data_IF_399740843059
#
_entry.id   IF_399740843059
#
_cell.length_a   1.000
_cell.length_b   1.000
_cell.length_c   1.000
_cell.angle_alpha   90.00
_cell.angle_beta   90.00
_cell.angle_gamma   90.00
#
_symmetry.space_group_name_H-M   'P 1'
#
loop_
_entity.id
_entity.type
_entity.pdbx_description
1 polymer ?
#
# COMPACT_ATOMS: atom_id res chain seq x y z
N UNK A 1 -21.06 2.43 -36.36
CA UNK A 1 -19.91 2.85 -35.93
C UNK A 1 -19.53 2.27 -34.21
N UNK A 2 -18.93 1.39 -33.78
CA UNK A 2 -19.29 1.33 -32.32
C UNK A 2 -18.38 2.03 -31.74
N UNK A 3 -18.70 2.92 -30.99
CA UNK A 3 -18.25 4.33 -30.03
C UNK A 3 -17.10 3.33 -28.81
N UNK A 4 -16.11 3.00 -29.35
CA UNK A 4 -14.91 2.31 -28.64
C UNK A 4 -14.41 3.28 -27.09
N UNK A 5 -15.16 4.05 -26.63
CA UNK A 5 -15.09 4.97 -25.24
C UNK A 5 -14.80 3.68 -24.45
N UNK A 6 -13.48 3.06 -24.84
CA UNK A 6 -13.57 2.46 -23.43
C UNK A 6 -13.37 2.94 -22.43
N UNK A 7 -13.89 2.49 -21.42
CA UNK A 7 -14.27 3.03 -20.23
C UNK A 7 -12.46 3.13 -19.27
N UNK A 8 -12.04 3.44 -19.86
CA UNK A 8 -10.76 4.17 -18.85
C UNK A 8 -11.42 4.73 -17.83
N UNK A 9 -11.57 4.35 -16.99
CA UNK A 9 -11.85 4.40 -15.39
C UNK A 9 -10.41 4.87 -15.26
N UNK A 10 -10.33 5.89 -14.29
CA UNK A 10 -8.71 6.48 -13.86
C UNK A 10 -8.77 5.05 -12.81
N UNK A 11 -7.40 4.52 -12.85
CA UNK A 11 -7.30 3.50 -12.09
C UNK A 11 -7.28 4.25 -10.53
N UNK A 12 -7.85 3.53 -9.51
CA UNK A 12 -8.36 4.21 -8.30
C UNK A 12 -6.91 4.35 -7.51
N UNK A 13 -6.83 5.09 -6.76
CA UNK A 13 -5.45 4.50 -6.00
C UNK A 13 -5.56 3.54 -4.72
N UNK A 14 -6.90 3.09 -4.58
CA UNK A 14 -7.00 2.28 -4.02
C UNK A 14 -6.49 0.97 -4.73
N UNK A 15 -6.56 1.23 -5.86
CA UNK A 15 -6.77 -0.84 -6.40
C UNK A 15 -4.62 -0.46 -6.93
N UNK A 16 -4.38 0.02 -6.92
CA UNK A 16 -2.76 0.01 -6.41
C UNK A 16 -2.08 -0.42 -5.52
N UNK A 17 -3.03 0.01 -4.32
CA UNK A 17 -2.41 -0.30 -3.10
C UNK A 17 -2.91 -1.98 -3.12
N UNK A 18 -4.17 -1.77 -3.57
CA UNK A 18 -4.79 -3.14 -3.51
C UNK A 18 -3.57 -4.21 -3.97
N UNK A 19 -2.93 -3.85 -5.17
CA UNK A 19 -1.99 -5.03 -6.02
C UNK A 19 -0.82 -4.82 -4.96
N UNK A 20 -0.47 -3.91 -4.80
CA UNK A 20 0.72 -4.47 -3.31
C UNK A 20 0.67 -4.93 -2.34
N UNK A 21 -0.33 -5.05 -2.05
CA UNK A 21 -0.83 -6.21 -0.79
C UNK A 21 -0.90 -7.57 -1.50
N UNK A 22 -1.31 -7.35 -2.54
CA UNK A 22 -1.34 -8.83 -3.39
C UNK A 22 -0.31 -9.23 -3.72
N UNK A 23 0.69 -8.64 -4.26
CA UNK A 23 1.86 -8.70 -4.58
C UNK A 23 3.04 -9.09 -3.42
N UNK A 24 2.43 -8.38 -2.48
CA UNK A 24 3.09 -8.92 -0.85
C UNK A 24 2.75 -10.19 -0.34
N UNK A 25 1.68 -10.37 -0.67
CA UNK A 25 0.90 -11.95 -0.37
C UNK A 25 1.82 -12.93 -1.24
N UNK A 26 2.00 -12.90 -2.32
CA UNK A 26 2.55 -14.08 -2.98
C UNK A 26 4.39 -13.61 -2.51
N UNK A 27 4.70 -12.85 -2.17
CA UNK A 27 6.42 -12.92 -1.47
C UNK A 27 6.19 -13.66 -0.34
N UNK A 28 5.62 -13.32 0.60
CA UNK A 28 5.20 -14.21 1.95
C UNK A 28 5.16 -15.65 2.12
N UNK A 29 4.51 -16.33 0.83
CA UNK A 29 4.56 -17.10 0.54
C UNK A 29 6.13 -18.57 -0.18
N UNK A 30 7.12 -17.31 -0.46
CA UNK A 30 8.30 -17.54 -1.39
C UNK A 30 9.35 -17.88 -0.14
N UNK A 31 10.36 -18.41 -0.19
CA UNK A 31 11.71 -18.73 0.35
C UNK A 31 13.01 -18.82 -0.62
N UNK A 32 13.66 -17.72 -0.65
CA UNK A 32 14.46 -16.93 0.16
C UNK A 32 13.60 -15.36 -0.14
N UNK A 33 13.01 -15.20 1.14
CA UNK A 33 12.22 -13.53 0.70
C UNK A 33 12.90 -12.03 0.49
N UNK A 34 14.42 -12.07 1.12
CA UNK A 34 14.77 -10.97 1.09
C UNK A 34 15.15 -10.16 0.59
N UNK A 35 15.62 -11.04 -1.22
CA UNK A 35 16.00 -9.98 -2.32
C UNK A 35 15.11 -9.53 -2.82
N UNK A 36 14.03 -10.28 -2.98
CA UNK A 36 12.90 -10.10 -3.32
C UNK A 36 11.56 -8.91 -2.61
N UNK A 37 11.80 -8.94 -1.31
CA UNK A 37 11.54 -7.70 -0.47
C UNK A 37 11.89 -6.78 -0.41
N UNK A 38 12.92 -6.28 -0.84
CA UNK A 38 13.76 -5.50 -0.82
C UNK A 38 13.47 -4.80 -2.21
N UNK A 39 13.30 -5.72 -3.23
CA UNK A 39 13.08 -4.96 -4.76
C UNK A 39 11.34 -4.87 -4.38
N UNK A 40 10.29 -5.11 -3.87
CA UNK A 40 8.95 -4.86 -3.60
C UNK A 40 9.15 -3.75 -3.05
N UNK A 41 10.22 -3.40 -1.83
CA UNK A 41 10.04 -2.01 -0.91
C UNK A 41 10.80 -0.65 -1.86
N UNK A 42 11.31 -1.15 -3.18
CA UNK A 42 11.67 0.25 -3.80
C UNK A 42 10.60 0.52 -4.86
N UNK A 43 9.57 -0.55 -4.86
CA UNK A 43 8.56 -0.63 -5.98
C UNK A 43 7.29 0.17 -5.25
N UNK A 44 6.81 -0.54 -4.07
CA UNK A 44 5.83 -0.04 -3.18
C UNK A 44 6.20 1.61 -2.88
N UNK A 45 7.79 1.68 -2.65
CA UNK A 45 7.78 3.48 -2.91
C UNK A 45 7.59 4.16 -3.65
N UNK A 46 8.14 3.84 -5.04
CA UNK A 46 7.87 4.10 -6.11
C UNK A 46 6.41 4.65 -6.34
N UNK A 47 5.60 3.67 -6.38
CA UNK A 47 4.07 3.74 -5.95
C UNK A 47 3.70 4.95 -5.59
N UNK A 48 3.31 4.46 -4.15
CA UNK A 48 3.34 5.57 -3.07
C UNK A 48 3.63 7.16 -3.47
N UNK A 49 4.89 7.27 -3.82
CA UNK A 49 5.55 8.75 -4.16
C UNK A 49 4.85 9.02 -5.51
N UNK A 50 4.58 8.21 -6.77
CA UNK A 50 3.87 8.49 -8.20
C UNK A 50 2.37 9.16 -7.42
N UNK A 51 1.34 8.38 -6.16
CA UNK A 51 0.03 8.58 -5.84
C UNK A 51 -0.05 9.34 -5.29
N UNK A 52 0.58 10.08 -4.25
CA UNK A 52 0.80 11.26 -3.36
C UNK A 52 1.62 11.95 -3.02
N UNK A 53 3.06 11.81 -4.00
CA UNK A 53 4.14 12.71 -3.62
C UNK A 53 4.93 12.28 -2.38
N UNK A 54 6.57 12.37 -2.81
CA UNK A 54 7.20 12.39 -1.95
C UNK A 54 7.44 12.89 -0.24
N UNK A 55 6.95 14.06 0.07
CA UNK A 55 7.05 14.46 1.11
C UNK A 55 5.15 13.72 2.34
N UNK A 56 4.45 12.82 1.22
CA UNK A 56 3.46 13.05 2.10
C UNK A 56 3.66 11.35 3.35
N UNK A 57 2.60 11.97 4.08
CA UNK A 57 2.54 10.87 4.95
C UNK A 57 2.84 9.53 4.67
N UNK A 58 2.01 8.28 3.75
CA UNK A 58 2.45 7.43 3.59
C UNK A 58 3.79 6.73 3.20
N UNK A 59 4.19 7.48 2.02
CA UNK A 59 5.71 7.08 1.83
C UNK A 59 6.23 7.50 3.26
N UNK A 60 6.15 8.45 4.17
CA UNK A 60 7.45 8.11 5.40
C UNK A 60 6.75 7.08 6.36
N UNK A 61 5.53 6.32 6.69
CA UNK A 61 4.79 5.34 7.16
C UNK A 61 5.58 4.18 6.50
N UNK A 62 5.53 4.00 5.32
CA UNK A 62 6.09 2.60 4.82
C UNK A 62 7.67 2.90 5.08
N UNK A 63 8.08 4.01 4.82
CA UNK A 63 10.00 4.19 5.36
C UNK A 63 9.77 3.67 7.08
N UNK A 64 9.38 4.43 7.34
CA UNK A 64 9.44 3.40 9.30
C UNK A 64 9.31 1.87 9.20
N UNK A 65 8.53 1.34 8.49
CA UNK A 65 7.67 0.23 8.28
C UNK A 65 9.01 -0.45 7.54
N UNK A 66 9.73 -0.14 7.15
CA UNK A 66 11.45 -0.93 6.45
C UNK A 66 12.40 -0.84 7.36
N UNK A 67 12.55 0.46 8.13
CA UNK A 67 13.71 0.81 9.21
C UNK A 67 13.69 0.14 10.09
N UNK A 68 12.44 -0.60 10.63
CA UNK A 68 12.30 -1.37 12.02
C UNK A 68 13.20 -2.65 12.22
N UNK A 69 13.25 -3.39 10.47
CA UNK A 69 13.83 -4.39 10.97
C UNK A 69 15.38 -4.02 10.68
N UNK A 70 15.98 -3.19 10.12
CA UNK A 70 17.29 -2.89 9.70
C UNK A 70 17.82 -2.66 11.44
N UNK A 71 17.09 -2.22 12.46
CA UNK A 71 17.45 -1.56 13.58
C UNK A 71 17.29 -3.15 14.24
N UNK A 72 16.94 -3.96 14.25
CA UNK A 72 16.28 -4.89 14.69
C UNK A 72 17.53 -6.12 14.65
N UNK A 73 17.92 -6.74 13.23
CA UNK A 73 19.01 -7.11 13.34
C UNK A 73 20.65 -6.64 13.83
N UNK A 74 20.69 -5.04 14.07
CA UNK A 74 22.17 -4.88 14.41
C UNK A 74 22.00 -4.70 15.94
N UNK A 75 21.02 -4.48 16.56
CA UNK A 75 20.74 -4.99 18.26
C UNK A 75 20.62 -6.04 19.13
N UNK A 76 20.86 -7.27 17.55
CA UNK A 76 20.40 -8.63 18.26
C UNK A 76 21.79 -9.83 18.96
N UNK A 77 21.40 -9.43 20.70
CA UNK A 77 22.76 -10.77 21.12
C UNK A 77 23.24 -11.78 20.47
N UNK A 78 24.06 -12.39 19.90
CA UNK A 78 24.53 -13.47 19.40
C UNK A 78 24.05 -15.04 19.70
N UNK A 79 23.49 -14.89 21.09
CA UNK A 79 22.77 -16.14 21.86
C UNK A 79 20.69 -15.88 20.98
N UNK A 80 20.60 -14.81 20.60
CA UNK A 80 18.95 -14.79 19.86
C UNK A 80 19.09 -14.57 18.89
N UNK A 81 20.46 -15.22 17.95
CA UNK A 81 20.47 -14.91 16.56
C UNK A 81 19.55 -16.00 15.66
N UNK A 82 19.43 -17.53 15.91
CA UNK A 82 18.87 -18.34 15.51
C UNK A 82 18.04 -18.65 15.34
N UNK A 83 17.09 -18.47 16.42
CA UNK A 83 15.60 -18.21 16.54
C UNK A 83 14.95 -17.02 15.96
N UNK A 84 15.74 -15.74 16.49
CA UNK A 84 15.34 -14.60 15.41
C UNK A 84 14.89 -13.93 14.83
N UNK A 85 16.41 -14.91 13.81
CA UNK A 85 16.47 -14.84 11.87
C UNK A 85 15.16 -15.81 11.59
N UNK A 86 14.73 -16.55 11.69
CA UNK A 86 13.67 -17.35 11.33
C UNK A 86 12.61 -16.36 11.09
N UNK A 87 12.42 -15.96 12.03
CA UNK A 87 11.01 -14.90 11.79
C UNK A 87 11.20 -13.78 11.55
N UNK A 88 11.90 -13.21 11.59
CA UNK A 88 12.69 -11.57 10.89
C UNK A 88 11.88 -11.38 9.88
N UNK A 89 12.29 -12.47 8.78
CA UNK A 89 11.42 -12.42 7.42
C UNK A 89 9.99 -12.55 7.40
N UNK A 90 9.23 -13.13 7.91
CA UNK A 90 7.72 -13.25 8.17
C UNK A 90 7.31 -11.97 8.68
N UNK A 91 8.10 -11.33 10.32
CA UNK A 91 7.63 -10.12 10.41
C UNK A 91 7.86 -9.07 9.72
N UNK A 92 8.87 -8.86 8.89
CA UNK A 92 9.22 -7.60 7.89
C UNK A 92 7.87 -7.92 6.93
N UNK A 93 7.38 -8.72 6.89
CA UNK A 93 6.29 -9.05 5.30
C UNK A 93 5.08 -8.57 6.27
N UNK A 94 4.68 -8.93 7.23
CA UNK A 94 3.43 -8.48 8.14
C UNK A 94 3.51 -7.02 8.25
N UNK A 95 4.63 -6.55 8.77
CA UNK A 95 5.00 -5.22 9.04
C UNK A 95 4.30 -4.44 7.58
N UNK A 96 5.47 -4.61 6.62
CA UNK A 96 4.60 -4.11 5.47
C UNK A 96 3.12 -4.08 4.96
N UNK A 97 2.64 -5.17 5.27
CA UNK A 97 1.34 -5.67 5.07
C UNK A 97 0.32 -4.99 5.96
N UNK A 98 0.31 -4.35 7.36
CA UNK A 98 -0.19 -3.79 7.70
C UNK A 98 -0.26 -2.32 7.70
N UNK A 99 1.10 -1.76 7.05
CA UNK A 99 1.05 -0.18 6.63
C UNK A 99 0.43 0.09 5.26
N UNK A 100 0.67 -1.10 4.54
CA UNK A 100 -0.30 -0.65 3.19
C UNK A 100 -1.97 -0.76 3.65
N UNK A 101 -2.25 -1.72 4.17
CA UNK A 101 -3.69 -1.91 5.05
C UNK A 101 -4.41 -1.14 5.36
N UNK A 102 -3.22 0.22 6.44
CA UNK A 102 -3.84 1.26 6.91
C UNK A 102 -4.27 2.72 5.79
N UNK A 103 -2.96 1.89 5.39
CA UNK A 103 -3.05 3.40 3.85
C UNK A 103 -4.30 3.11 3.01
N UNK A 104 -4.82 1.49 2.59
CA UNK A 104 -5.85 1.33 2.08
C UNK A 104 -7.25 1.65 2.33
N UNK A 105 -7.22 1.63 3.54
CA UNK A 105 -8.51 1.85 4.73
C UNK A 105 -8.54 3.52 4.64
N UNK A 106 -7.67 4.32 5.17
CA UNK A 106 -8.28 5.74 5.07
C UNK A 106 -8.36 6.08 3.90
N UNK A 107 -7.65 5.76 2.53
CA UNK A 107 -7.86 6.04 1.32
C UNK A 107 -9.04 5.67 0.59
N UNK A 108 -9.41 4.62 0.53
CA UNK A 108 -11.18 4.28 0.63
C UNK A 108 -12.10 5.26 1.05
N UNK A 109 -12.27 5.27 2.17
CA UNK A 109 -13.11 6.12 2.79
C UNK A 109 -12.79 7.44 2.27
N UNK A 110 -11.76 7.94 1.31
CA UNK A 110 -11.74 9.59 1.17
C UNK A 110 -12.04 9.17 0.08
N UNK A 111 -11.49 8.41 -0.60
CA UNK A 111 -12.86 8.49 -2.39
C UNK A 111 -13.71 7.81 -2.35
N UNK A 112 -14.35 7.13 -1.32
CA UNK A 112 -15.93 7.01 -1.43
C UNK A 112 -17.08 8.34 -1.31
N UNK A 113 -16.11 9.11 -0.28
CA UNK A 113 -16.90 10.38 0.11
C UNK A 113 -16.23 11.36 -1.15
N UNK A 114 -15.46 11.19 -2.04
CA UNK A 114 -15.18 12.37 -3.38
C UNK A 114 -16.10 11.30 -3.73
N UNK A 115 -16.42 10.51 -4.45
CA UNK A 115 -17.27 9.72 -5.45
C UNK A 115 -18.92 10.35 -4.57
N UNK A 116 -19.43 10.11 -3.33
CA UNK A 116 -20.88 10.82 -3.33
C UNK A 116 -20.92 12.40 -3.48
N UNK A 117 -19.40 13.36 -3.09
CA UNK A 117 -19.64 14.46 -3.35
C UNK A 117 -20.15 14.56 -4.58
N UNK A 118 -19.22 14.60 -5.65
CA UNK A 118 -19.39 14.08 -7.53
C UNK A 118 -20.79 14.03 -7.94
N UNK A 119 -21.25 12.87 -7.22
CA UNK A 119 -22.68 12.33 -7.57
C UNK A 119 -23.84 12.95 -6.74
N UNK A 120 -23.67 13.79 -5.62
CA UNK A 120 -24.70 14.75 -4.84
C UNK A 120 -24.63 15.62 -5.46
N UNK A 121 -23.97 16.40 -6.14
CA UNK A 121 -24.53 17.74 -6.60
C UNK A 121 -25.31 17.54 -8.07
N UNK A 122 -25.75 16.73 -8.35
CA UNK A 122 -26.92 16.64 -9.89
C UNK A 122 -28.33 16.49 -9.28
N UNK A 123 -28.60 16.05 -8.22
CA UNK A 123 -29.90 16.86 -7.78
C UNK A 123 -30.26 18.28 -7.70
N UNK A 124 -30.51 18.91 -8.96
CA UNK A 124 -31.17 19.85 -8.64
C UNK A 124 -32.95 19.57 -8.85
N UNK A 125 -33.59 19.45 -7.61
CA UNK A 125 -35.14 19.37 -7.45
C UNK A 125 -35.25 20.60 -8.64
N UNK A 126 -36.19 20.01 -9.05
CA UNK A 126 -37.08 20.65 -9.83
C UNK A 126 -37.56 21.72 -9.75
N UNK A 127 -37.87 22.75 -9.86
CA UNK A 127 -38.80 23.77 -9.39
C UNK A 127 -39.88 23.31 -9.85
N UNK A 128 -40.90 23.27 -8.60
CA UNK A 128 -42.48 22.90 -8.87
C UNK A 128 -43.20 24.29 -8.88
N UNK A 129 -44.03 23.65 -9.80
CA UNK A 129 -44.89 24.97 -10.71
C UNK A 129 -46.29 24.68 -9.94
#
# INVERSE_FOLDING_TARGET
MPNTNASFAPRMRSEELQALIEKLETLDHRSPVRPDLERFDDEAEAVLVRLYGADHRYVETYKYATLAEAEALVNLPESAQEPMAKDLPKTAVQQRRQALQSMLTEMAEMEAKEVTMLTGEDKEDPPSI
#
